data_IF_652215764149
#
_entry.id   IF_652215764149
#
_cell.length_a   1.000
_cell.length_b   1.000
_cell.length_c   1.000
_cell.angle_alpha   90.00
_cell.angle_beta   90.00
_cell.angle_gamma   90.00
#
_symmetry.space_group_name_H-M   'P 1'
#
loop_
_entity.id
_entity.type
_entity.pdbx_description
1 polymer ?
#
# COMPACT_ATOMS: atom_id res chain seq x y z
N UNK A 1 -3.04 -19.37 -0.88
CA UNK A 1 -3.93 -19.82 -1.91
C UNK A 1 -4.94 -20.04 -1.68
N UNK A 2 -6.18 -19.92 -1.14
CA UNK A 2 -7.31 -20.63 -1.27
C UNK A 2 -7.82 -20.95 -2.48
N UNK A 3 -7.89 -22.65 -2.42
CA UNK A 3 -8.96 -23.76 -3.04
C UNK A 3 -10.19 -23.72 -2.61
N UNK A 4 -11.28 -23.14 -2.88
CA UNK A 4 -12.51 -23.40 -2.90
C UNK A 4 -12.82 -24.60 -3.32
N UNK A 5 -13.12 -25.75 -2.71
CA UNK A 5 -13.51 -27.02 -3.40
C UNK A 5 -15.15 -26.76 -2.94
N UNK A 6 -15.85 -26.98 -3.70
CA UNK A 6 -17.33 -26.83 -3.85
C UNK A 6 -17.12 -28.44 -3.78
N UNK A 7 -18.11 -29.25 -2.77
CA UNK A 7 -18.26 -30.56 -2.03
C UNK A 7 -19.74 -30.48 -3.19
N UNK A 8 -19.92 -30.97 -4.17
CA UNK A 8 -21.18 -31.55 -4.25
C UNK A 8 -22.11 -32.94 -3.53
N UNK A 9 -22.72 -32.19 -3.06
CA UNK A 9 -23.32 -33.58 -2.11
C UNK A 9 -23.98 -35.29 -2.58
N UNK A 10 -24.16 -34.52 -4.39
CA UNK A 10 -24.71 -35.84 -4.58
C UNK A 10 -24.01 -37.24 -5.00
N UNK A 11 -23.16 -37.60 -4.53
CA UNK A 11 -23.02 -38.91 -4.48
C UNK A 11 -21.74 -39.03 -5.50
N UNK A 12 -21.42 -38.57 -6.24
CA UNK A 12 -20.47 -39.19 -7.32
C UNK A 12 -19.50 -38.99 -7.37
N UNK A 13 -18.68 -40.13 -7.87
CA UNK A 13 -17.43 -40.12 -7.58
C UNK A 13 -16.99 -39.22 -8.44
N UNK A 14 -15.47 -38.61 -7.78
CA UNK A 14 -15.13 -37.58 -8.81
C UNK A 14 -14.04 -38.34 -9.28
N UNK A 15 -14.09 -38.59 -10.36
CA UNK A 15 -13.03 -39.61 -11.03
C UNK A 15 -12.18 -38.43 -11.70
N UNK A 16 -11.96 -37.54 -11.92
CA UNK A 16 -11.34 -36.41 -12.34
C UNK A 16 -11.25 -35.25 -11.30
N UNK A 17 -10.07 -34.95 -10.39
CA UNK A 17 -10.03 -34.13 -9.49
C UNK A 17 -9.51 -32.74 -10.37
N UNK A 18 -9.14 -32.55 -11.12
CA UNK A 18 -8.38 -31.78 -12.64
C UNK A 18 -9.36 -30.76 -13.21
N UNK A 19 -11.01 -31.22 -13.22
CA UNK A 19 -12.04 -30.16 -13.39
C UNK A 19 -12.42 -29.67 -12.76
N UNK A 20 -12.27 -29.59 -11.63
CA UNK A 20 -12.35 -28.32 -10.27
C UNK A 20 -11.47 -27.88 -9.80
N UNK A 21 -10.28 -28.05 -10.00
CA UNK A 21 -9.43 -27.39 -9.76
C UNK A 21 -9.06 -25.96 -10.94
N UNK A 22 -9.11 -24.93 -9.64
CA UNK A 22 -9.20 -23.61 -10.39
C UNK A 22 -7.46 -23.18 -10.02
N UNK A 23 -6.92 -22.93 -11.01
CA UNK A 23 -5.40 -22.60 -10.71
C UNK A 23 -5.76 -21.23 -10.14
N UNK A 24 -4.73 -20.57 -9.07
CA UNK A 24 -4.87 -19.20 -8.23
C UNK A 24 -3.84 -18.11 -9.91
N UNK A 25 -3.81 -17.16 -9.29
CA UNK A 25 -2.82 -15.99 -10.48
C UNK A 25 -1.42 -16.40 -10.42
N UNK A 26 -0.68 -16.70 -9.62
CA UNK A 26 0.65 -17.68 -9.58
C UNK A 26 0.81 -18.73 -10.74
N UNK A 27 -0.24 -19.97 -11.22
CA UNK A 27 -0.03 -20.73 -11.60
C UNK A 27 -0.27 -20.62 -12.80
N UNK A 28 -1.55 -19.93 -13.09
CA UNK A 28 -1.96 -19.10 -14.31
C UNK A 28 -0.90 -18.11 -15.24
N UNK A 29 -0.09 -17.61 -14.62
CA UNK A 29 1.07 -16.50 -14.88
C UNK A 29 2.09 -17.38 -15.38
N UNK A 30 2.49 -18.23 -14.78
CA UNK A 30 3.42 -19.34 -15.52
C UNK A 30 3.04 -20.39 -16.29
N UNK A 31 1.83 -20.55 -16.68
CA UNK A 31 0.98 -20.88 -17.87
C UNK A 31 0.83 -19.98 -18.89
N UNK A 32 0.73 -18.99 -19.07
CA UNK A 32 0.79 -17.87 -20.01
C UNK A 32 2.08 -17.22 -20.08
N UNK A 33 2.59 -17.40 -21.44
CA UNK A 33 3.75 -16.45 -21.69
C UNK A 33 3.72 -15.07 -21.86
N UNK A 34 4.80 -14.53 -21.53
CA UNK A 34 4.71 -13.37 -21.67
C UNK A 34 3.78 -12.40 -20.91
N UNK A 35 2.88 -12.96 -19.72
CA UNK A 35 2.18 -12.34 -18.43
C UNK A 35 3.17 -11.14 -17.70
N UNK A 36 2.16 -10.80 -16.75
CA UNK A 36 3.15 -9.92 -15.69
C UNK A 36 1.88 -10.26 -14.48
N UNK A 37 2.54 -10.40 -13.42
CA UNK A 37 2.37 -10.85 -12.04
C UNK A 37 2.40 -9.82 -11.95
N UNK A 38 1.67 -9.22 -10.65
CA UNK A 38 1.60 -7.96 -9.34
C UNK A 38 1.59 -9.12 -8.29
N UNK A 39 2.33 -8.95 -7.52
CA UNK A 39 2.38 -8.96 -5.75
C UNK A 39 2.58 -8.14 -5.15
N UNK A 40 1.13 -7.91 -4.87
CA UNK A 40 1.07 -6.25 -4.12
C UNK A 40 1.21 -6.58 -2.15
N UNK A 41 1.64 -5.32 -1.66
CA UNK A 41 1.94 -6.01 -0.09
C UNK A 41 2.76 -7.38 0.29
N UNK A 42 3.67 -7.67 -0.64
CA UNK A 42 3.96 -9.06 -0.24
C UNK A 42 4.62 -8.73 1.51
N UNK A 43 4.73 -8.26 2.29
CA UNK A 43 5.40 -8.07 3.42
C UNK A 43 3.91 -8.13 4.40
N UNK A 44 2.95 -8.28 3.71
CA UNK A 44 1.23 -8.58 5.11
C UNK A 44 1.84 -9.76 4.49
N UNK A 45 1.84 -11.08 3.53
CA UNK A 45 1.83 -12.15 3.63
C UNK A 45 2.88 -13.04 4.86
N UNK A 46 1.81 -14.43 4.90
CA UNK A 46 2.87 -15.21 5.44
C UNK A 46 3.83 -14.94 5.70
N UNK A 47 5.47 -15.40 6.33
CA UNK A 47 6.88 -14.95 6.49
C UNK A 47 7.47 -15.96 5.42
N UNK A 48 6.89 -17.22 5.41
CA UNK A 48 7.22 -18.17 4.66
C UNK A 48 6.88 -17.87 2.81
N UNK A 49 6.22 -16.73 2.89
CA UNK A 49 5.69 -17.09 1.12
C UNK A 49 6.96 -16.67 0.27
N UNK A 50 7.43 -15.37 0.68
CA UNK A 50 8.95 -15.28 0.16
C UNK A 50 10.08 -15.99 -0.26
N UNK A 51 9.81 -17.10 1.15
CA UNK A 51 11.15 -18.64 0.59
C UNK A 51 10.38 -18.88 -0.48
N UNK A 52 9.28 -19.53 0.21
CA UNK A 52 8.56 -20.25 -1.10
C UNK A 52 8.22 -19.85 -2.45
N UNK A 53 8.14 -18.44 -3.08
CA UNK A 53 8.47 -17.60 -4.00
C UNK A 53 9.79 -17.66 -4.74
N UNK A 54 10.51 -17.74 -4.08
CA UNK A 54 12.21 -18.11 -3.97
C UNK A 54 12.32 -19.29 -4.60
N UNK A 55 11.91 -20.79 -4.25
CA UNK A 55 11.57 -21.89 -4.78
C UNK A 55 11.31 -21.76 -5.86
N UNK A 56 9.99 -21.41 -6.10
CA UNK A 56 9.38 -21.69 -7.06
C UNK A 56 9.95 -20.68 -8.49
N UNK A 57 10.61 -19.63 -8.53
CA UNK A 57 11.04 -18.39 -9.38
C UNK A 57 12.51 -19.96 -9.72
N UNK A 58 13.02 -20.15 -8.77
CA UNK A 58 14.57 -21.02 -9.00
C UNK A 58 14.30 -21.97 -10.15
N UNK A 59 12.88 -23.13 -9.59
CA UNK A 59 12.75 -24.17 -10.05
C UNK A 59 11.98 -24.44 -11.66
N UNK A 60 11.54 -22.46 -11.88
CA UNK A 60 10.48 -22.66 -12.66
C UNK A 60 9.28 -23.32 -13.15
N UNK A 61 9.12 -24.04 -12.04
CA UNK A 61 7.99 -24.65 -12.13
C UNK A 61 6.74 -25.08 -10.38
N UNK A 62 5.75 -25.18 -10.63
CA UNK A 62 4.37 -25.07 -9.18
C UNK A 62 4.07 -26.84 -9.51
N UNK A 63 3.84 -27.39 -8.59
CA UNK A 63 3.38 -28.47 -8.48
C UNK A 63 1.95 -28.07 -7.51
N UNK A 64 0.75 -28.51 -8.29
CA UNK A 64 -0.66 -28.44 -7.74
C UNK A 64 -0.37 -29.40 -6.84
N UNK A 65 -0.72 -29.49 -5.66
CA UNK A 65 -0.89 -30.82 -4.52
C UNK A 65 -1.88 -31.42 -4.96
N UNK A 66 -2.66 -31.06 -4.91
CA UNK A 66 -4.27 -31.71 -5.08
C UNK A 66 -4.23 -33.03 -6.45
N UNK A 67 -3.65 -31.94 -7.70
CA UNK A 67 -3.65 -32.96 -8.71
C UNK A 67 -2.31 -33.63 -9.49
N UNK A 68 -1.32 -33.73 -8.13
CA UNK A 68 0.05 -33.32 -8.14
C UNK A 68 -0.07 -33.00 -10.20
N UNK A 69 -0.14 -32.56 -10.58
CA UNK A 69 0.21 -31.53 -11.60
C UNK A 69 1.36 -30.80 -11.38
N UNK A 70 2.35 -30.97 -12.59
CA UNK A 70 3.48 -29.64 -12.44
C UNK A 70 3.13 -29.15 -13.89
N UNK A 71 3.10 -27.50 -13.17
CA UNK A 71 2.98 -26.34 -14.24
C UNK A 71 4.42 -26.17 -14.12
N UNK A 72 5.08 -25.77 -15.41
CA UNK A 72 6.13 -25.33 -15.94
C UNK A 72 6.34 -24.03 -16.68
N UNK A 73 7.63 -23.33 -16.67
CA UNK A 73 7.47 -22.32 -17.65
C UNK A 73 7.99 -23.21 -18.49
N UNK A 74 7.55 -22.40 -20.01
CA UNK A 74 8.12 -22.82 -21.10
C UNK A 74 9.81 -22.22 -21.44
N UNK A 75 10.60 -22.19 -21.86
CA UNK A 75 12.03 -21.74 -22.36
C UNK A 75 11.81 -20.38 -23.00
N UNK A 76 12.32 -19.44 -21.79
CA UNK A 76 11.68 -17.44 -22.21
C UNK A 76 10.09 -17.34 -21.89
N UNK A 77 9.28 -18.08 -21.19
CA UNK A 77 8.33 -17.62 -21.26
C UNK A 77 7.90 -17.33 -19.72
N UNK A 78 8.99 -17.47 -18.79
CA UNK A 78 8.41 -16.43 -17.46
C UNK A 78 7.91 -15.05 -17.37
N UNK A 79 7.12 -15.57 -16.44
CA UNK A 79 5.99 -14.05 -15.77
C UNK A 79 7.17 -13.28 -15.47
N UNK A 80 6.64 -11.65 -16.32
CA UNK A 80 7.42 -10.53 -15.45
C UNK A 80 6.60 -10.35 -14.13
N UNK A 81 7.78 -10.14 -13.02
CA UNK A 81 6.67 -10.40 -12.06
C UNK A 81 6.95 -9.00 -10.84
N UNK A 82 6.24 -8.43 -10.51
CA UNK A 82 6.12 -7.23 -10.11
C UNK A 82 5.84 -7.44 -8.77
N UNK A 83 6.62 -6.83 -7.39
CA UNK A 83 6.62 -7.11 -5.85
C UNK A 83 6.39 -5.87 -5.50
N UNK A 84 5.76 -5.60 -4.51
CA UNK A 84 5.50 -4.27 -4.18
C UNK A 84 5.32 -4.54 -2.42
N UNK A 85 6.23 -3.70 -1.58
CA UNK A 85 6.17 -3.75 0.00
C UNK A 85 5.92 -2.42 0.46
N UNK A 86 4.91 -2.16 1.35
CA UNK A 86 5.43 -1.32 2.48
C UNK A 86 6.33 -0.75 3.80
N UNK A 87 6.96 -1.83 3.71
CA UNK A 87 8.28 -2.05 4.23
C UNK A 87 7.67 -2.60 5.98
N UNK A 88 6.60 -2.77 6.12
CA UNK A 88 5.75 -3.01 7.37
C UNK A 88 6.59 -3.91 8.43
N UNK A 89 6.93 -5.28 7.57
CA UNK A 89 7.73 -6.30 7.83
C UNK A 89 9.13 -6.03 6.91
N UNK A 90 10.23 -6.72 7.39
CA UNK A 90 11.93 -6.95 6.88
C UNK A 90 11.12 -7.82 6.23
N UNK A 91 11.93 -8.46 4.60
CA UNK A 91 11.90 -9.21 3.31
C UNK A 91 13.35 -10.35 3.52
N UNK A 92 13.01 -11.36 3.70
CA UNK A 92 14.24 -11.86 3.83
C UNK A 92 15.50 -11.42 2.76
N UNK A 93 16.74 -11.01 3.75
CA UNK A 93 18.10 -10.54 2.80
C UNK A 93 18.12 -11.49 1.20
N UNK A 94 17.97 -12.78 1.42
CA UNK A 94 18.42 -14.19 -0.02
C UNK A 94 16.80 -13.34 -0.88
N UNK A 95 15.73 -12.91 -0.24
CA UNK A 95 14.81 -12.29 -1.51
C UNK A 95 14.89 -12.04 -2.34
N UNK A 96 15.24 -9.93 -1.45
CA UNK A 96 15.57 -8.92 -1.96
C UNK A 96 17.04 -8.92 -2.72
N UNK A 97 17.43 -9.77 -2.49
CA UNK A 97 19.06 -9.87 -3.76
C UNK A 97 18.78 -10.50 -4.72
N UNK A 98 17.63 -11.10 -4.68
CA UNK A 98 17.09 -11.56 -6.39
C UNK A 98 16.22 -10.88 -7.01
N UNK A 99 15.55 -9.74 -6.73
CA UNK A 99 15.02 -8.81 -7.23
C UNK A 99 16.01 -7.92 -7.99
N UNK A 100 15.02 -7.28 -8.66
CA UNK A 100 15.71 -5.33 -9.25
C UNK A 100 14.61 -4.60 -8.21
N UNK A 101 15.99 -3.92 -7.05
CA UNK A 101 14.90 -3.23 -6.17
C UNK A 101 14.63 -1.63 -6.92
N UNK A 102 13.98 -1.24 -6.61
CA UNK A 102 13.30 0.24 -6.85
C UNK A 102 12.69 0.88 -5.56
N UNK A 103 13.46 1.64 -4.96
CA UNK A 103 12.62 2.95 -3.90
C UNK A 103 12.38 3.98 -4.31
N UNK A 104 10.75 3.82 -3.47
CA UNK A 104 9.61 4.91 -4.36
C UNK A 104 9.52 5.97 -3.05
N UNK A 105 10.79 6.90 -2.99
CA UNK A 105 10.32 8.08 -2.17
C UNK A 105 9.11 8.38 -1.96
N UNK A 106 8.28 8.99 -0.73
CA UNK A 106 7.60 9.81 -0.59
C UNK A 106 7.85 11.14 -1.40
N UNK A 107 6.50 11.46 -2.22
CA UNK A 107 6.63 12.58 -2.89
C UNK A 107 7.17 13.98 -2.26
N UNK A 108 8.38 14.98 -3.02
CA UNK A 108 8.09 16.19 -2.82
C UNK A 108 7.34 17.25 -2.46
N UNK A 109 6.94 18.47 -1.75
CA UNK A 109 6.05 19.32 -1.57
C UNK A 109 5.87 19.70 -2.97
N UNK A 110 6.32 19.74 -3.94
CA UNK A 110 6.57 20.41 -5.23
C UNK A 110 5.84 19.47 -5.87
N UNK A 111 6.06 17.84 -6.02
CA UNK A 111 5.66 16.80 -7.06
C UNK A 111 3.85 16.55 -6.04
N UNK A 112 3.97 16.91 -4.91
CA UNK A 112 2.41 16.70 -4.09
C UNK A 112 1.69 17.92 -4.92
N UNK A 113 2.09 19.27 -5.09
CA UNK A 113 1.14 20.13 -5.26
C UNK A 113 0.91 19.64 -6.65
N UNK A 114 1.61 19.35 -7.41
CA UNK A 114 1.24 18.42 -8.95
C UNK A 114 0.03 17.48 -8.62
N UNK A 115 0.29 16.79 -8.17
CA UNK A 115 -0.34 15.29 -7.79
C UNK A 115 -1.53 16.31 -7.32
N UNK A 116 -1.93 16.69 -6.20
CA UNK A 116 -3.25 17.55 -5.92
C UNK A 116 -4.20 18.08 -6.99
N UNK A 117 -3.31 18.83 -7.60
CA UNK A 117 -3.79 19.38 -8.73
C UNK A 117 -4.24 18.74 -10.14
N UNK A 118 -3.89 17.47 -10.62
CA UNK A 118 -4.40 16.43 -11.13
C UNK A 118 -5.88 16.08 -10.64
N UNK A 119 -6.01 15.71 -9.27
CA UNK A 119 -7.17 15.22 -8.82
C UNK A 119 -7.75 16.56 -8.01
N UNK A 120 -7.37 17.68 -8.05
CA UNK A 120 -8.66 18.93 -8.01
C UNK A 120 -8.46 20.13 -8.09
N UNK A 121 -8.44 19.70 -9.72
CA UNK A 121 -7.79 20.80 -10.83
C UNK A 121 -8.98 22.07 -10.00
N UNK A 122 -9.62 22.28 -9.82
CA UNK A 122 -10.68 23.26 -8.92
C UNK A 122 -10.14 23.77 -7.83
N UNK A 123 -9.29 23.37 -7.18
CA UNK A 123 -8.97 23.69 -5.88
C UNK A 123 -8.16 25.03 -5.78
N UNK A 124 -8.44 26.06 -4.75
CA UNK A 124 -8.01 27.17 -4.76
C UNK A 124 -6.29 26.79 -4.06
N UNK A 125 -5.22 27.38 -4.85
CA UNK A 125 -4.12 27.34 -5.18
C UNK A 125 -3.65 28.01 -3.81
N UNK A 126 -3.85 29.00 -3.13
CA UNK A 126 -3.42 29.45 -1.79
C UNK A 126 -3.73 28.62 -0.65
N UNK A 127 -5.25 27.71 -0.87
CA UNK A 127 -5.73 26.70 0.38
C UNK A 127 -4.68 25.42 -0.15
N UNK A 128 -4.79 24.98 -1.14
CA UNK A 128 -3.86 23.94 -1.43
C UNK A 128 -2.29 24.06 -0.97
N UNK A 129 -1.59 25.59 -1.62
CA UNK A 129 -0.21 25.35 -0.89
C UNK A 129 -0.15 25.64 0.85
N UNK A 130 -1.11 26.31 1.24
CA UNK A 130 -1.18 25.98 2.95
C UNK A 130 -1.30 24.71 3.72
N UNK A 131 -2.39 23.98 3.07
CA UNK A 131 -2.45 23.01 3.49
C UNK A 131 -1.09 21.65 3.32
N UNK A 132 -0.72 21.76 2.31
CA UNK A 132 0.85 21.03 1.66
C UNK A 132 1.62 21.13 3.18
N UNK A 133 1.65 22.52 3.13
CA UNK A 133 2.80 22.90 4.18
C UNK A 133 2.83 22.39 5.42
N UNK A 134 1.26 22.66 5.82
CA UNK A 134 0.64 22.01 7.72
C UNK A 134 0.98 20.36 7.22
N UNK A 135 0.74 19.78 5.91
CA UNK A 135 0.86 18.05 5.83
C UNK A 135 2.50 17.78 6.40
N UNK A 136 3.07 18.22 5.44
CA UNK A 136 4.18 18.11 6.01
C UNK A 136 4.97 18.22 7.71
N UNK A 137 4.35 19.33 8.16
CA UNK A 137 5.27 19.89 8.82
C UNK A 137 4.52 18.52 10.15
N UNK A 138 2.84 17.65 9.91
CA UNK A 138 2.39 17.13 10.69
C UNK A 138 3.56 16.06 10.71
N UNK A 139 3.93 15.68 9.25
CA UNK A 139 4.50 14.38 9.02
C UNK A 139 6.03 14.50 9.58
N UNK A 140 6.77 15.54 10.45
CA UNK A 140 7.94 15.59 10.97
C UNK A 140 7.72 15.12 12.46
N UNK A 141 6.17 15.53 12.97
CA UNK A 141 5.90 15.19 14.02
C UNK A 141 5.92 13.43 14.12
N UNK A 142 6.15 13.08 15.52
CA UNK A 142 5.88 11.98 16.47
C UNK A 142 4.84 11.27 16.11
N UNK A 143 3.65 11.22 15.28
CA UNK A 143 3.15 10.39 14.93
C UNK A 143 2.51 8.84 14.65
N UNK A 144 2.49 8.36 15.15
CA UNK A 144 1.90 6.99 15.25
C UNK A 144 1.63 6.42 14.08
N UNK A 145 1.41 7.20 13.19
CA UNK A 145 0.55 6.68 11.41
C UNK A 145 1.05 8.56 10.81
N UNK A 146 2.21 8.48 10.06
CA UNK A 146 2.36 9.40 9.50
C UNK A 146 0.88 8.96 8.20
N UNK A 147 0.49 10.63 8.24
CA UNK A 147 -0.64 10.77 6.76
C UNK A 147 -0.15 10.55 5.45
N UNK A 148 -0.31 9.91 5.09
CA UNK A 148 0.01 9.82 3.51
C UNK A 148 -0.67 10.48 2.49
N UNK A 149 -0.17 10.02 0.71
CA UNK A 149 -0.88 11.09 -0.37
C UNK A 149 -2.40 10.55 -0.01
N UNK A 150 -3.05 9.58 0.14
CA UNK A 150 -4.55 9.54 0.36
C UNK A 150 -4.97 10.59 1.25
N UNK A 151 -4.84 10.87 2.20
CA UNK A 151 -5.30 11.27 3.29
C UNK A 151 -4.98 12.82 3.18
N UNK A 152 -4.00 13.02 2.31
CA UNK A 152 -3.90 14.74 2.07
C UNK A 152 -4.88 15.12 1.06
N UNK A 153 -5.12 14.11 0.20
CA UNK A 153 -6.14 14.52 -1.02
C UNK A 153 -7.33 14.30 -0.66
N UNK A 154 -7.56 13.87 -0.08
CA UNK A 154 -9.39 13.78 0.85
C UNK A 154 -9.88 15.15 1.41
N UNK A 155 -8.11 15.32 2.60
CA UNK A 155 -8.69 16.46 3.30
C UNK A 155 -8.79 18.17 2.10
N UNK A 156 -7.70 18.21 1.23
CA UNK A 156 -7.79 18.72 0.23
C UNK A 156 -9.37 19.21 -0.55
N UNK A 157 -10.06 17.62 -0.71
CA UNK A 157 -11.45 17.51 -1.32
C UNK A 157 -12.25 18.39 -0.04
N UNK A 158 -11.82 18.01 0.83
CA UNK A 158 -13.44 17.91 1.93
C UNK A 158 -12.62 19.91 2.15
N UNK A 159 -11.78 20.13 1.95
CA UNK A 159 -11.43 21.63 1.89
C UNK A 159 -12.37 22.68 0.92
N UNK A 160 -11.76 21.60 -0.17
CA UNK A 160 -12.80 22.11 -1.24
C UNK A 160 -14.33 22.30 -1.83
N UNK A 161 -14.80 21.06 -1.01
CA UNK A 161 -16.43 21.26 -0.31
C UNK A 161 -17.01 22.07 0.15
N UNK A 162 -16.02 21.95 1.31
CA UNK A 162 -16.72 23.01 2.39
C UNK A 162 -16.74 24.34 2.03
N UNK A 163 -15.54 25.02 0.94
CA UNK A 163 -15.88 26.25 0.57
C UNK A 163 -14.90 27.12 1.67
N UNK A 164 -13.45 26.51 1.88
CA UNK A 164 -12.91 27.42 3.06
C UNK A 164 -11.54 28.24 1.88
N UNK A 165 -12.22 29.20 2.36
CA UNK A 165 -11.21 30.11 1.24
C UNK A 165 -9.99 31.17 2.31
N UNK A 166 -10.43 30.99 3.78
CA UNK A 166 -9.19 31.66 4.39
C UNK A 166 -7.91 30.56 4.89
N UNK A 167 -6.73 30.71 4.40
CA UNK A 167 -5.47 30.15 4.69
C UNK A 167 -5.77 29.89 6.53
N UNK A 168 -5.53 30.61 7.13
CA UNK A 168 -6.28 30.28 8.71
C UNK A 168 -7.37 29.24 8.73
N UNK A 169 -7.86 29.30 8.46
CA UNK A 169 -8.87 27.85 8.45
C UNK A 169 -8.38 26.91 8.77
N UNK A 170 -7.25 26.54 7.45
CA UNK A 170 -6.68 25.66 7.15
C UNK A 170 -5.12 25.22 8.43
N UNK A 171 -4.81 26.37 8.63
CA UNK A 171 -3.62 26.63 10.05
C UNK A 171 -4.84 26.08 11.23
N UNK A 172 -5.72 26.03 11.39
CA UNK A 172 -6.43 25.38 12.74
C UNK A 172 -6.97 24.29 12.17
N UNK A 173 -6.34 23.49 10.82
CA UNK A 173 -6.77 22.42 11.21
C UNK A 173 -8.45 21.59 10.63
N UNK A 174 -8.84 22.24 10.38
CA UNK A 174 -10.05 21.93 9.83
C UNK A 174 -9.69 20.81 9.06
N UNK A 175 -10.79 20.31 9.39
CA UNK A 175 -11.19 18.64 8.85
C UNK A 175 -9.91 17.47 8.96
N UNK A 176 -8.88 18.62 9.85
CA UNK A 176 -7.53 16.95 9.57
C UNK A 176 -7.93 15.60 10.73
N UNK A 177 -9.45 15.45 10.70
CA UNK A 177 -9.52 14.46 11.15
C UNK A 177 -9.38 12.82 9.91
N UNK A 178 -9.29 14.16 8.88
CA UNK A 178 -8.90 12.72 7.37
C UNK A 178 -7.60 12.97 7.11
N UNK A 179 -6.63 13.39 7.87
CA UNK A 179 -5.42 12.95 8.05
C UNK A 179 -4.61 12.34 9.04
N UNK A 180 -5.54 12.40 10.45
CA UNK A 180 -5.08 11.48 11.41
C UNK A 180 -6.20 10.74 11.30
N UNK A 181 -5.85 9.40 11.86
CA UNK A 181 -6.73 8.06 11.72
C UNK A 181 -6.37 7.30 13.18
N UNK A 182 -5.85 7.56 13.84
CA UNK A 182 -4.89 6.66 15.02
C UNK A 182 -5.49 7.93 16.17
N UNK A 183 -6.09 7.24 17.43
CA UNK A 183 -6.34 7.75 18.12
C UNK A 183 -5.14 8.77 19.17
N UNK A 184 -4.30 8.30 19.35
CA UNK A 184 -3.21 8.96 20.15
C UNK A 184 -2.86 9.99 19.06
N UNK A 185 -2.76 10.01 18.28
CA UNK A 185 -2.53 11.16 16.99
C UNK A 185 -3.71 12.42 17.00
N UNK A 186 -4.89 11.81 17.07
CA UNK A 186 -5.73 12.27 17.13
C UNK A 186 -5.74 13.71 18.34
N UNK A 187 -5.63 13.19 19.38
CA UNK A 187 -4.86 13.90 20.70
C UNK A 187 -4.06 15.21 20.43
N UNK A 188 -2.92 14.83 19.86
CA UNK A 188 -1.84 15.89 19.30
C UNK A 188 -2.47 16.49 18.60
N UNK A 189 -3.14 16.04 17.51
CA UNK A 189 -4.13 16.99 16.79
C UNK A 189 -5.05 18.06 17.58
N UNK A 190 -5.75 17.65 18.67
CA UNK A 190 -6.77 18.65 19.25
C UNK A 190 -5.18 20.17 20.01
N UNK A 191 -4.53 19.08 20.54
CA UNK A 191 -3.00 20.33 20.75
C UNK A 191 -2.65 21.45 20.25
N UNK A 192 -2.86 20.80 18.78
CA UNK A 192 -2.38 21.62 17.40
C UNK A 192 -3.15 22.95 17.13
N UNK A 193 -4.59 22.41 17.22
CA UNK A 193 -5.80 23.06 17.03
C UNK A 193 -5.93 24.37 18.12
N UNK A 194 -5.88 24.01 19.48
CA UNK A 194 -5.81 24.96 20.38
C UNK A 194 -4.50 25.83 20.55
N UNK A 195 -3.08 25.37 20.14
CA UNK A 195 -1.74 26.18 20.74
C UNK A 195 -1.38 26.18 19.60
N UNK A 196 -1.40 25.69 18.14
CA UNK A 196 -0.51 25.94 16.99
C UNK A 196 0.44 24.61 16.97
N UNK A 197 1.17 24.50 15.45
CA UNK A 197 1.89 22.99 15.62
C UNK A 197 3.22 23.26 15.88
N UNK A 198 3.39 24.77 16.35
CA UNK A 198 4.67 24.53 17.05
C UNK A 198 5.19 24.57 18.60
N UNK A 199 3.59 24.55 19.28
CA UNK A 199 3.32 23.94 20.30
C UNK A 199 3.89 22.37 20.40
N UNK A 200 3.13 21.70 19.60
CA UNK A 200 3.96 19.94 19.40
C UNK A 200 4.92 19.86 19.42
N UNK A 201 6.11 20.21 18.51
CA UNK A 201 7.16 20.19 18.24
C UNK A 201 7.98 20.39 19.54
N UNK A 202 7.59 21.40 20.32
CA UNK A 202 8.22 21.88 21.69
C UNK A 202 8.27 20.56 22.93
N UNK A 203 7.33 19.54 22.65
CA UNK A 203 7.10 18.15 23.74
C UNK A 203 8.31 17.36 23.24
N UNK A 204 8.87 17.39 22.14
CA UNK A 204 10.32 16.64 22.20
C UNK A 204 10.60 16.50 22.92
N UNK A 205 11.82 18.00 23.52
CA UNK A 205 12.83 18.27 23.99
C UNK A 205 13.03 18.15 25.23
N UNK A 206 11.60 18.06 26.46
CA UNK A 206 11.69 17.61 27.61
C UNK A 206 11.11 16.18 27.74
N UNK A 207 11.48 15.13 27.07
CA UNK A 207 11.30 13.34 27.47
C UNK A 207 12.78 13.14 26.99
N UNK A 208 13.70 13.97 27.72
CA UNK A 208 15.39 13.24 27.97
C UNK A 208 15.54 12.89 29.17
#
# INVERSE_FOLDING_TARGET
>A
AGIEMQIDTGGRHVENLTEYVHLGPLAQAFSTPGSVLLLDEIDKAPRELPNNLLFLLSERRIVVPETQQTISCKPGGMPIIVITSNHEQDLPAPFIRRCIYAYIEFPSPERMKEIVRMHHPGANKKIVSAAIEIFYQLRELDLTRKPSTSEILDWIGYLAKTKVLDSKIVEKLKGAHTLVKHRDDMELLQVIQEKGIEAATSRKSSSW
#
